data_IF_029842720554
#
_entry.id   IF_029842720554
#
_cell.length_a   1.000
_cell.length_b   1.000
_cell.length_c   1.000
_cell.angle_alpha   90.00
_cell.angle_beta   90.00
_cell.angle_gamma   90.00
#
_symmetry.space_group_name_H-M   'P 1'
#
loop_
_entity.id
_entity.type
_entity.pdbx_description
1 polymer ?
#
# COMPACT_ATOMS: atom_id res chain seq x y z
N UNK A 1 -30.03 -29.06 -42.03
CA UNK A 1 -29.17 -28.87 -40.66
C UNK A 1 -28.32 -27.99 -40.49
N UNK A 2 -28.19 -26.60 -41.00
CA UNK A 2 -27.56 -25.92 -40.90
C UNK A 2 -26.74 -25.76 -39.59
N UNK A 3 -25.77 -26.04 -39.12
CA UNK A 3 -24.21 -26.35 -38.10
C UNK A 3 -23.92 -24.77 -38.32
N UNK A 4 -24.85 -23.75 -37.41
CA UNK A 4 -23.98 -22.60 -37.07
C UNK A 4 -23.06 -22.50 -36.62
N UNK A 5 -21.73 -22.95 -37.19
CA UNK A 5 -20.59 -22.40 -36.15
C UNK A 5 -20.96 -21.76 -35.41
N UNK A 6 -20.38 -21.66 -34.27
CA UNK A 6 -20.07 -21.31 -32.91
C UNK A 6 -19.45 -19.67 -33.46
N UNK A 7 -19.65 -18.58 -33.42
CA UNK A 7 -18.51 -17.57 -33.25
C UNK A 7 -16.95 -17.40 -33.25
N UNK A 8 -15.87 -17.17 -33.33
CA UNK A 8 -14.77 -17.58 -33.23
C UNK A 8 -14.85 -16.92 -31.84
N UNK A 9 -14.14 -17.61 -30.92
CA UNK A 9 -14.14 -16.98 -29.54
C UNK A 9 -13.18 -16.28 -29.53
N UNK A 10 -13.36 -15.07 -29.33
CA UNK A 10 -12.79 -13.72 -29.40
C UNK A 10 -11.42 -14.05 -28.30
N UNK A 11 -10.32 -13.85 -28.31
CA UNK A 11 -9.03 -13.61 -27.67
C UNK A 11 -9.93 -12.62 -26.59
N UNK A 12 -9.43 -12.83 -25.04
CA UNK A 12 -9.90 -11.89 -23.78
C UNK A 12 -9.60 -10.46 -24.49
N UNK A 13 -8.47 -10.58 -24.57
CA UNK A 13 -8.20 -9.09 -25.73
C UNK A 13 -8.83 -8.68 -26.62
N UNK A 14 -9.69 -9.27 -27.33
CA UNK A 14 -10.74 -8.74 -28.59
C UNK A 14 -12.08 -8.09 -27.75
N UNK A 15 -12.33 -9.30 -26.72
CA UNK A 15 -13.86 -8.53 -26.15
C UNK A 15 -13.44 -7.24 -25.34
N UNK A 16 -12.33 -7.63 -24.43
CA UNK A 16 -11.44 -6.45 -23.97
C UNK A 16 -11.66 -4.77 -24.78
N UNK A 17 -11.10 -4.94 -26.11
CA UNK A 17 -11.41 -4.03 -26.94
C UNK A 17 -12.41 -3.47 -27.32
N UNK A 18 -13.74 -4.25 -27.34
CA UNK A 18 -15.47 -4.24 -27.49
C UNK A 18 -15.85 -3.43 -26.83
N UNK A 19 -15.38 -3.83 -25.17
CA UNK A 19 -16.11 -2.89 -24.16
C UNK A 19 -15.41 -1.82 -23.79
N UNK A 20 -14.37 -1.43 -24.13
CA UNK A 20 -13.83 -0.31 -24.46
C UNK A 20 -14.15 0.69 -25.26
N UNK A 21 -14.54 0.19 -26.42
CA UNK A 21 -14.96 0.60 -27.46
C UNK A 21 -16.48 1.75 -27.29
N UNK A 22 -17.13 0.03 -26.61
CA UNK A 22 -18.40 0.88 -26.16
C UNK A 22 -18.34 1.85 -25.32
N UNK A 23 -17.17 1.66 -24.27
CA UNK A 23 -17.30 2.59 -23.09
C UNK A 23 -16.97 4.49 -23.89
N UNK A 24 -16.20 4.20 -24.81
CA UNK A 24 -16.00 5.56 -25.72
C UNK A 24 -17.22 5.90 -26.32
N UNK A 25 -17.75 5.46 -27.40
CA UNK A 25 -19.07 5.37 -28.05
C UNK A 25 -20.29 5.97 -26.96
N UNK A 26 -20.29 5.66 -25.59
CA UNK A 26 -21.12 6.11 -24.72
C UNK A 26 -20.53 7.74 -24.50
N UNK A 27 -19.51 8.11 -24.41
CA UNK A 27 -19.16 9.11 -23.72
C UNK A 27 -19.24 9.76 -24.74
N UNK A 28 -18.92 9.26 -26.69
CA UNK A 28 -18.74 10.95 -27.12
C UNK A 28 -20.09 11.14 -27.74
N UNK A 29 -21.32 10.11 -27.37
CA UNK A 29 -23.07 10.42 -27.85
C UNK A 29 -23.38 11.45 -26.84
N UNK A 30 -22.68 12.31 -25.88
CA UNK A 30 -23.52 13.40 -24.91
C UNK A 30 -24.04 12.23 -23.83
N UNK A 31 -24.20 11.00 -23.32
CA UNK A 31 -24.64 10.22 -22.70
C UNK A 31 -23.46 9.98 -21.44
N UNK A 32 -23.34 11.01 -21.17
CA UNK A 32 -21.98 11.61 -19.80
C UNK A 32 -22.74 10.77 -18.77
N UNK A 33 -23.71 10.68 -18.48
CA UNK A 33 -25.20 10.46 -17.59
C UNK A 33 -24.89 8.72 -17.91
N UNK A 34 -24.59 8.49 -18.71
CA UNK A 34 -24.57 6.57 -18.72
C UNK A 34 -23.64 5.99 -18.24
N UNK A 35 -22.36 6.39 -18.66
CA UNK A 35 -20.65 5.88 -18.22
C UNK A 35 -20.69 5.47 -16.84
N UNK A 36 -21.52 4.77 -16.07
CA UNK A 36 -21.58 4.21 -15.12
C UNK A 36 -20.21 3.54 -14.47
N UNK A 37 -19.52 3.93 -13.21
CA UNK A 37 -18.25 3.16 -12.65
C UNK A 37 -18.16 2.11 -12.85
N UNK A 38 -19.02 1.26 -12.53
CA UNK A 38 -19.28 -0.24 -13.27
C UNK A 38 -18.86 -0.63 -14.22
N UNK A 39 -18.96 -0.09 -15.43
CA UNK A 39 -18.09 -0.15 -16.69
C UNK A 39 -16.84 -0.53 -16.46
N UNK A 40 -16.05 0.58 -15.63
CA UNK A 40 -14.78 0.07 -15.42
C UNK A 40 -14.26 -0.84 -14.55
N UNK A 41 -15.46 -1.50 -13.33
CA UNK A 41 -15.41 -2.01 -12.88
C UNK A 41 -14.99 -3.53 -13.40
N UNK A 42 -15.63 -3.70 -14.48
CA UNK A 42 -16.21 -5.03 -15.44
C UNK A 42 -14.71 -5.29 -16.13
N UNK A 43 -14.09 -3.85 -16.85
CA UNK A 43 -13.07 -3.89 -17.63
C UNK A 43 -11.69 -4.40 -16.87
N UNK A 44 -11.85 -3.79 -15.68
CA UNK A 44 -11.04 -3.68 -14.65
C UNK A 44 -10.25 -5.32 -13.91
N UNK A 45 -11.61 -5.78 -14.11
CA UNK A 45 -12.04 -7.27 -13.40
C UNK A 45 -11.40 -8.20 -14.34
N UNK A 46 -11.43 -7.89 -15.91
CA UNK A 46 -11.44 -8.69 -17.01
C UNK A 46 -9.65 -8.64 -17.44
N UNK A 47 -8.96 -7.20 -17.19
CA UNK A 47 -7.51 -7.18 -17.00
C UNK A 47 -7.12 -8.01 -16.21
N UNK A 48 -5.99 -8.98 -16.74
CA UNK A 48 -5.17 -10.23 -15.67
C UNK A 48 -3.33 -9.57 -16.16
N UNK A 49 -3.00 -9.45 -17.06
CA UNK A 49 -1.76 -8.98 -17.41
C UNK A 49 -1.03 -7.60 -18.08
N UNK A 50 -0.06 -7.53 -18.03
CA UNK A 50 0.68 -6.00 -19.00
C UNK A 50 -0.07 -5.54 -20.13
N UNK A 51 -0.23 -6.49 -20.98
CA UNK A 51 -1.03 -6.64 -22.46
C UNK A 51 -2.52 -5.92 -22.22
N UNK A 52 -3.60 -6.51 -21.37
CA UNK A 52 -4.55 -5.79 -20.91
C UNK A 52 -4.00 -4.60 -20.39
N UNK A 53 -3.69 -4.30 -19.44
CA UNK A 53 -3.58 -3.16 -18.46
C UNK A 53 -3.61 -1.55 -19.49
N UNK A 54 -2.85 -1.76 -20.92
CA UNK A 54 -2.82 -0.57 -21.40
C UNK A 54 -4.41 -0.08 -21.51
N UNK A 55 -5.46 -1.22 -22.11
CA UNK A 55 -6.88 -0.90 -22.55
C UNK A 55 -7.32 -0.15 -21.20
N UNK A 56 -7.31 -1.02 -19.70
CA UNK A 56 -8.07 -0.86 -18.21
C UNK A 56 -7.39 0.73 -18.06
N UNK A 57 -6.44 1.33 -18.60
CA UNK A 57 -5.85 2.31 -18.04
C UNK A 57 -6.69 3.78 -19.57
N UNK A 58 -6.19 3.16 -20.59
CA UNK A 58 -7.51 3.75 -21.42
C UNK A 58 -9.56 4.20 -21.08
N UNK A 59 -9.56 2.95 -20.95
CA UNK A 59 -11.20 3.19 -20.27
C UNK A 59 -11.22 3.98 -19.25
N UNK A 60 -10.01 4.23 -18.41
CA UNK A 60 -9.85 5.24 -16.85
C UNK A 60 -10.01 6.21 -17.36
N UNK A 61 -8.80 6.80 -18.53
CA UNK A 61 -8.81 7.83 -19.15
C UNK A 61 -10.03 8.57 -19.72
N UNK A 62 -10.63 7.39 -20.69
CA UNK A 62 -11.44 8.21 -21.06
C UNK A 62 -12.95 8.42 -20.20
N UNK A 63 -13.08 8.03 -19.11
CA UNK A 63 -13.88 8.20 -17.80
C UNK A 63 -13.68 9.55 -17.26
N UNK A 64 -12.28 9.82 -16.85
CA UNK A 64 -12.00 11.17 -16.59
C UNK A 64 -12.34 12.03 -17.65
N UNK A 65 -11.95 11.95 -18.85
CA UNK A 65 -12.29 13.13 -19.76
C UNK A 65 -13.84 13.50 -19.89
N UNK A 66 -14.37 12.24 -19.34
CA UNK A 66 -15.92 12.62 -19.46
C UNK A 66 -16.36 13.52 -18.13
N UNK A 67 -15.20 13.79 -17.50
CA UNK A 67 -15.80 15.16 -16.46
C UNK A 67 -16.42 13.88 -15.37
N UNK A 68 -15.74 12.88 -15.18
CA UNK A 68 -15.97 11.65 -14.15
C UNK A 68 -15.17 11.59 -13.24
N UNK A 69 -15.05 11.24 -11.73
CA UNK A 69 -13.73 11.15 -10.97
C UNK A 69 -14.26 9.40 -10.41
N UNK A 70 -13.23 9.31 -9.71
CA UNK A 70 -13.22 7.63 -9.53
C UNK A 70 -13.78 8.16 -7.86
N UNK A 71 -14.66 7.17 -7.64
CA UNK A 71 -15.02 7.03 -5.63
C UNK A 71 -13.87 6.09 -5.20
N UNK A 72 -14.32 6.54 -3.99
CA UNK A 72 -12.45 5.87 -3.07
C UNK A 72 -12.45 4.55 -2.92
N UNK A 73 -13.74 3.88 -3.25
CA UNK A 73 -13.73 2.04 -3.92
C UNK A 73 -13.45 2.10 -5.17
N UNK A 74 -13.39 3.53 -6.13
CA UNK A 74 -13.01 2.82 -7.47
C UNK A 74 -11.21 3.24 -7.34
N UNK A 75 -10.71 3.77 -6.54
CA UNK A 75 -8.95 3.96 -6.69
C UNK A 75 -8.67 2.47 -6.06
N UNK A 76 -9.32 1.99 -4.93
CA UNK A 76 -8.83 0.91 -4.73
C UNK A 76 -9.07 -0.47 -5.50
N UNK A 77 -10.00 -0.40 -6.50
CA UNK A 77 -9.94 -1.16 -7.35
C UNK A 77 -9.13 -0.99 -8.48
N UNK A 78 -9.13 0.11 -8.93
CA UNK A 78 -8.03 0.22 -9.83
C UNK A 78 -6.38 0.11 -9.76
N UNK A 79 -6.00 0.51 -7.88
CA UNK A 79 -5.05 0.29 -7.57
C UNK A 79 -4.42 -1.77 -7.72
N UNK A 80 -5.99 -2.31 -7.27
CA UNK A 80 -5.60 -3.78 -7.39
C UNK A 80 -5.78 -4.43 -8.48
N UNK A 81 -6.68 -3.85 -9.60
CA UNK A 81 -6.43 -3.78 -11.14
C UNK A 81 -4.92 -3.24 -11.60
N UNK A 82 -3.99 -2.31 -10.98
CA UNK A 82 -3.01 -1.87 -11.51
C UNK A 82 -1.96 -3.12 -10.99
N UNK A 83 -2.05 -3.57 -9.40
CA UNK A 83 -1.38 -4.28 -9.08
C UNK A 83 -0.87 -6.45 -9.49
N UNK A 84 -2.72 -6.35 -10.08
CA UNK A 84 -3.15 -7.96 -10.55
C UNK A 84 -2.50 -7.61 -11.63
N UNK A 85 -1.87 -6.86 -12.77
CA UNK A 85 -1.31 -6.68 -14.04
C UNK A 85 0.11 -6.86 -13.77
N UNK A 86 0.83 -6.87 -12.46
CA UNK A 86 2.38 -6.69 -12.26
C UNK A 86 3.20 -5.44 -13.04
N UNK A 87 2.31 -4.04 -12.63
CA UNK A 87 2.84 -2.93 -12.95
C UNK A 87 2.83 -2.06 -11.47
N UNK A 88 3.63 -2.46 -10.82
CA UNK A 88 4.28 -1.98 -9.62
C UNK A 88 4.80 -0.74 -9.57
N UNK A 89 5.23 0.09 -10.45
CA UNK A 89 5.97 1.10 -10.72
C UNK A 89 4.63 1.88 -10.51
N UNK A 90 3.76 1.49 -11.63
CA UNK A 90 2.55 2.21 -11.92
C UNK A 90 1.63 2.15 -10.21
N UNK A 91 1.45 0.86 -9.90
CA UNK A 91 0.87 0.96 -8.58
C UNK A 91 1.37 1.82 -7.06
N UNK A 92 2.88 2.21 -7.29
CA UNK A 92 3.85 2.66 -6.36
C UNK A 92 3.02 4.46 -6.66
N UNK A 93 3.24 4.97 -7.73
CA UNK A 93 2.37 6.10 -8.34
C UNK A 93 1.39 6.70 -7.83
N UNK A 94 0.52 5.09 -7.79
CA UNK A 94 -1.26 5.36 -7.16
C UNK A 94 -1.24 6.06 -5.60
N UNK A 95 0.08 5.06 -5.16
CA UNK A 95 0.29 5.50 -3.87
C UNK A 95 0.25 7.41 -3.88
N UNK A 96 1.19 7.85 -4.20
CA UNK A 96 1.11 9.33 -4.31
C UNK A 96 0.39 10.09 -5.31
N UNK A 97 -0.58 9.47 -6.10
CA UNK A 97 -1.29 10.63 -6.83
C UNK A 97 -2.13 11.16 -6.06
N UNK A 98 -2.52 11.34 -4.75
CA UNK A 98 -3.24 12.27 -4.35
C UNK A 98 -3.18 13.85 -4.30
N UNK A 99 -2.04 14.41 -4.85
CA UNK A 99 -1.33 15.06 -5.14
C UNK A 99 -1.19 16.05 -5.85
N UNK A 100 -1.58 15.04 -6.84
CA UNK A 100 -2.13 15.26 -8.69
C UNK A 100 -3.56 15.38 -8.90
N UNK A 101 -3.95 14.12 -8.82
CA UNK A 101 -5.40 13.51 -9.71
C UNK A 101 -6.16 12.80 -9.12
N UNK A 102 -5.82 12.11 -8.03
CA UNK A 102 -6.44 10.59 -7.39
C UNK A 102 -7.30 11.82 -6.31
N UNK A 103 -8.28 11.62 -6.03
CA UNK A 103 -9.38 12.33 -4.87
C UNK A 103 -9.45 12.00 -3.81
N UNK A 104 -8.59 10.50 -3.36
CA UNK A 104 -8.06 9.77 -1.89
C UNK A 104 -6.77 8.58 -2.50
N UNK A 105 -6.14 8.56 -1.41
CA UNK A 105 -5.23 7.37 -1.93
C UNK A 105 -5.77 6.15 -1.82
N UNK A 106 -5.33 5.18 -2.19
CA UNK A 106 -5.66 3.80 -2.39
C UNK A 106 -5.24 3.28 -0.31
N UNK A 107 -6.20 2.81 0.22
CA UNK A 107 -6.46 2.20 1.61
C UNK A 107 -4.69 1.61 2.21
N UNK A 108 -4.37 1.72 3.50
CA UNK A 108 -3.24 1.62 3.61
C UNK A 108 -2.69 0.27 3.95
N UNK A 109 -3.58 -0.92 3.25
CA UNK A 109 -3.11 -2.66 3.33
C UNK A 109 -3.12 -2.69 2.00
N UNK A 110 -3.72 -1.89 1.37
CA UNK A 110 -3.40 -2.36 -0.30
C UNK A 110 -1.98 -1.78 -0.42
N UNK A 111 -1.32 -0.68 0.18
CA UNK A 111 -0.30 -0.49 -0.08
C UNK A 111 0.95 -1.25 0.22
N UNK A 112 0.71 -1.60 1.65
CA UNK A 112 0.92 -2.84 2.23
C UNK A 112 1.74 -3.84 1.34
N UNK A 113 0.48 -4.59 0.87
CA UNK A 113 0.36 -5.18 -0.34
C UNK A 113 1.38 -5.24 -1.65
N UNK A 114 1.71 -3.77 -1.96
CA UNK A 114 2.91 -3.57 -2.52
C UNK A 114 3.93 -3.15 -2.01
N UNK A 115 3.80 -2.80 -1.06
CA UNK A 115 5.14 -2.82 -0.01
C UNK A 115 5.89 -4.52 0.00
N UNK A 116 5.32 -5.21 -0.08
CA UNK A 116 5.59 -7.12 0.36
C UNK A 116 5.83 -7.37 -0.79
N UNK A 117 4.81 -6.93 -2.29
CA UNK A 117 5.68 -7.06 -3.30
C UNK A 117 6.95 -6.66 -3.37
N UNK A 118 7.55 -5.49 -3.53
CA UNK A 118 8.56 -4.80 -3.84
C UNK A 118 9.67 -5.59 -2.52
N UNK A 119 9.38 -6.28 -1.25
CA UNK A 119 10.72 -6.81 -0.14
C UNK A 119 10.48 -8.40 -1.05
N UNK A 120 9.94 -8.82 -1.85
CA UNK A 120 9.53 -10.57 -2.52
C UNK A 120 10.56 -9.75 -3.59
N UNK A 121 10.68 -8.55 -4.32
CA UNK A 121 11.62 -8.58 -5.59
C UNK A 121 12.72 -8.43 -5.20
N UNK A 122 12.98 -8.28 -3.98
CA UNK A 122 13.97 -7.28 -3.07
C UNK A 122 14.60 -5.91 -3.69
N UNK A 123 13.09 -5.24 -3.69
CA UNK A 123 13.39 -3.70 -4.16
C UNK A 123 12.94 -3.01 -3.20
N UNK A 124 13.90 -2.55 -2.25
CA UNK A 124 14.27 -2.37 -1.09
C UNK A 124 13.88 -0.77 -1.02
N UNK A 125 14.20 -0.11 -1.99
CA UNK A 125 14.03 1.43 -2.28
C UNK A 125 12.83 1.43 -2.32
N UNK A 126 11.99 0.55 -3.23
CA UNK A 126 10.86 1.54 -3.52
C UNK A 126 9.72 0.70 -2.54
N UNK A 127 9.85 -0.12 -1.35
CA UNK A 127 9.68 -0.47 -0.45
C UNK A 127 9.83 0.97 1.04
N UNK A 128 11.18 1.73 0.90
CA UNK A 128 10.93 3.16 1.40
C UNK A 128 10.29 4.15 1.05
N UNK A 129 10.33 3.82 -0.58
CA UNK A 129 9.43 5.07 -1.52
C UNK A 129 8.04 5.00 -0.32
N UNK A 130 7.78 4.09 -0.60
CA UNK A 130 6.01 3.75 -0.47
C UNK A 130 5.93 3.99 0.96
N UNK A 131 6.75 4.02 2.17
CA UNK A 131 7.27 4.23 3.84
C UNK A 131 6.94 5.41 3.65
N UNK A 132 7.49 6.71 2.61
CA UNK A 132 7.97 7.70 3.06
C UNK A 132 6.53 8.38 2.45
N UNK A 133 6.01 7.92 1.24
CA UNK A 133 4.64 8.17 0.96
C UNK A 133 3.22 8.05 1.59
N UNK A 134 3.29 7.44 1.86
CA UNK A 134 2.40 6.58 3.27
C UNK A 134 2.94 7.65 4.46
N UNK A 135 3.89 8.08 4.69
CA UNK A 135 4.43 8.90 6.33
C UNK A 135 3.93 10.58 5.74
N UNK A 136 4.22 10.60 5.19
CA UNK A 136 3.71 12.01 4.28
C UNK A 136 2.46 12.64 3.64
N UNK A 137 1.77 11.33 3.99
CA UNK A 137 0.39 11.63 3.51
C UNK A 137 -0.96 11.51 4.47
N UNK A 138 -1.41 12.50 5.43
CA UNK A 138 -2.23 12.51 6.37
C UNK A 138 -3.19 11.57 6.42
N UNK A 139 -3.71 10.99 5.02
CA UNK A 139 -4.65 10.61 4.53
C UNK A 139 -4.74 9.21 4.71
N UNK A 140 -3.35 8.77 5.07
CA UNK A 140 -2.70 7.17 5.15
C UNK A 140 -2.55 7.20 6.37
N UNK A 141 -3.01 6.34 7.33
CA UNK A 141 -2.51 5.76 8.72
C UNK A 141 -1.16 4.97 8.03
N UNK A 142 -0.05 5.71 8.92
CA UNK A 142 1.47 4.72 9.57
C UNK A 142 1.00 3.70 10.56
N UNK A 143 1.15 2.25 10.42
CA UNK A 143 0.80 1.35 11.15
C UNK A 143 1.88 0.60 11.37
N UNK A 144 1.70 0.16 12.72
CA UNK A 144 3.14 -1.57 12.80
C UNK A 144 3.55 -2.04 11.54
N UNK A 145 2.99 -2.44 10.66
CA UNK A 145 3.10 -3.37 9.40
C UNK A 145 3.99 -2.00 8.26
N UNK A 146 3.73 -0.87 8.14
CA UNK A 146 3.55 -0.30 7.50
C UNK A 146 5.68 0.35 7.61
N UNK A 147 6.28 0.58 9.38
CA UNK A 147 7.11 0.70 9.93
C UNK A 147 7.96 -0.43 9.83
N UNK A 148 7.43 -1.84 10.39
CA UNK A 148 7.93 -3.01 10.45
C UNK A 148 8.27 -3.87 8.83
N UNK A 149 7.69 -3.28 7.35
CA UNK A 149 8.07 -3.70 6.66
C UNK A 149 9.55 -2.83 5.72
N UNK A 150 9.32 -1.89 6.79
CA UNK A 150 10.22 -0.40 6.08
C UNK A 150 11.41 -0.75 7.09
N UNK A 151 11.67 -1.05 8.35
CA UNK A 151 12.71 -1.09 8.97
C UNK A 151 13.23 -2.59 8.11
N UNK A 152 12.34 -4.11 8.11
CA UNK A 152 13.46 -4.89 6.92
C UNK A 152 13.92 -4.58 6.58
N UNK A 153 13.25 -3.54 5.44
CA UNK A 153 14.01 -3.11 4.29
C UNK A 153 15.44 -2.52 4.32
N UNK A 154 15.15 -1.65 5.31
CA UNK A 154 16.32 -0.41 5.59
C UNK A 154 17.52 -1.45 6.18
N UNK A 155 17.49 -2.41 6.95
CA UNK A 155 18.31 -3.56 7.22
C UNK A 155 19.22 -4.01 5.76
N UNK A 156 18.35 -4.19 5.29
CA UNK A 156 18.80 -4.74 3.71
C UNK A 156 19.50 -3.69 2.86
N UNK A 157 19.83 -2.69 3.04
CA UNK A 157 20.09 -1.62 2.17
C UNK A 157 21.95 -1.34 2.49
N UNK A 158 22.72 -0.69 1.70
CA UNK A 158 24.16 -0.67 1.63
C UNK A 158 24.21 0.84 3.11
N UNK A 159 23.69 1.59 2.56
CA UNK A 159 23.77 2.46 3.39
C UNK A 159 23.84 2.84 4.57
N UNK A 160 24.56 2.85 6.07
CA UNK A 160 24.14 2.86 7.32
C UNK A 160 22.74 2.26 7.60
N UNK A 161 22.60 0.64 7.37
CA UNK A 161 21.17 0.09 7.45
C UNK A 161 20.65 0.05 9.13
N UNK A 162 21.51 0.00 10.09
CA UNK A 162 21.15 -0.22 11.08
C UNK A 162 21.09 1.06 11.90
N UNK A 163 21.41 2.10 11.71
CA UNK A 163 21.28 4.01 12.19
C UNK A 163 20.02 4.09 11.35
N UNK A 164 19.92 3.54 9.98
CA UNK A 164 19.00 4.37 9.67
C UNK A 164 17.15 3.76 10.01
N UNK A 165 17.58 2.25 9.99
CA UNK A 165 16.36 1.53 11.07
C UNK A 165 16.10 1.79 12.29
N UNK A 166 16.83 2.13 12.74
CA UNK A 166 16.89 2.92 14.23
C UNK A 166 16.11 3.93 14.51
N UNK A 167 16.41 5.18 12.89
CA UNK A 167 15.80 6.27 13.59
C UNK A 167 14.31 6.61 13.19
N UNK A 168 14.07 5.46 12.18
CA UNK A 168 12.39 4.64 11.51
C UNK A 168 12.08 4.39 12.94
N UNK A 169 12.88 3.47 13.74
CA UNK A 169 11.91 2.73 15.31
C UNK A 169 11.75 4.54 15.70
N UNK A 170 12.34 5.16 16.16
CA UNK A 170 12.57 6.37 17.04
C UNK A 170 10.92 7.50 16.52
N UNK A 171 10.97 7.07 15.18
CA UNK A 171 9.76 7.92 14.42
C UNK A 171 8.66 7.02 14.75
N UNK A 172 8.82 5.93 15.25
CA UNK A 172 7.42 5.20 15.41
C UNK A 172 6.99 5.44 16.47
N UNK A 173 7.43 5.81 17.35
CA UNK A 173 7.76 6.08 18.76
C UNK A 173 6.63 7.39 18.47
N UNK A 174 7.47 8.22 18.18
CA UNK A 174 6.87 9.81 17.75
C UNK A 174 5.60 9.94 17.54
N UNK A 175 5.13 8.94 16.43
CA UNK A 175 3.73 8.83 15.97
C UNK A 175 2.70 8.01 16.56
N UNK A 176 3.24 7.65 17.87
CA UNK A 176 2.18 6.92 18.62
C UNK A 176 1.76 5.33 18.40
N UNK A 177 3.08 4.90 17.34
CA UNK A 177 2.69 3.55 16.60
C UNK A 177 3.67 2.61 17.33
N UNK A 178 2.84 1.16 18.14
CA UNK A 178 3.52 0.38 18.38
C UNK A 178 4.18 -0.58 17.75
N UNK A 179 4.83 -1.08 18.07
CA UNK A 179 6.23 -1.90 17.17
C UNK A 179 5.68 -3.31 17.66
N UNK A 180 5.88 -4.66 16.57
CA UNK A 180 5.37 -5.90 17.41
C UNK A 180 6.59 -6.27 18.01
N UNK A 181 6.66 -7.04 19.00
CA UNK A 181 8.09 -7.65 19.70
C UNK A 181 9.27 -8.37 18.76
N UNK A 182 8.74 -8.85 17.66
CA UNK A 182 9.85 -8.97 16.97
C UNK A 182 10.97 -8.20 15.90
N UNK A 183 9.95 -6.83 15.86
CA UNK A 183 11.12 -5.42 14.80
C UNK A 183 11.87 -5.50 16.53
N UNK A 184 11.19 -5.50 17.19
CA UNK A 184 12.61 -4.88 18.52
C UNK A 184 13.68 -6.03 18.57
N UNK A 185 13.34 -7.50 18.65
CA UNK A 185 14.12 -8.38 18.46
C UNK A 185 15.22 -8.11 17.79
N UNK A 186 14.74 -7.83 16.57
CA UNK A 186 15.60 -7.92 15.05
C UNK A 186 16.27 -6.67 15.56
N UNK A 187 15.49 -5.55 15.63
CA UNK A 187 16.58 -4.63 15.88
C UNK A 187 18.20 -4.79 16.67
N UNK A 188 17.52 -5.22 17.65
CA UNK A 188 18.96 -5.99 18.94
C UNK A 188 19.65 -6.62 18.61
N UNK A 189 19.29 -7.51 17.76
CA UNK A 189 20.22 -9.17 17.61
C UNK A 189 21.13 -7.88 16.29
N UNK A 190 20.67 -6.84 14.98
CA UNK A 190 21.90 -6.11 14.55
C UNK A 190 22.92 -5.42 15.47
N UNK A 191 22.08 -4.90 16.71
CA UNK A 191 22.92 -3.61 17.33
C UNK A 191 23.52 -4.86 17.86
N UNK A 192 23.48 -5.58 18.81
CA UNK A 192 24.66 -6.44 19.65
C UNK A 192 25.64 -6.84 18.48
N UNK A 193 25.48 -7.35 16.92
CA UNK A 193 26.79 -8.08 15.89
C UNK A 193 27.07 -6.50 15.68
N UNK A 194 26.78 -5.12 15.82
CA UNK A 194 27.61 -3.73 15.58
C UNK A 194 28.67 -3.52 16.54
N UNK A 195 27.96 -3.77 17.67
CA UNK A 195 28.87 -3.24 19.26
C UNK A 195 30.14 -4.19 19.28
N UNK A 196 30.52 -4.88 17.76
CA UNK A 196 31.67 -5.23 18.13
C UNK A 196 32.90 -4.71 17.40
N UNK A 197 32.26 -3.85 17.01
CA UNK A 197 32.84 -2.93 16.72
C UNK A 197 33.56 -1.52 17.78
N UNK A 198 34.39 -1.55 18.38
CA UNK A 198 34.74 -0.37 19.71
C UNK A 198 34.56 0.47 19.49
N UNK A 199 34.18 1.60 18.47
CA UNK A 199 34.31 2.94 17.89
C UNK A 199 32.71 3.24 18.07
N UNK A 200 32.09 2.55 17.99
CA UNK A 200 30.41 2.76 18.58
C UNK A 200 29.34 2.38 19.25
N UNK A 201 30.15 1.51 20.51
CA UNK A 201 29.75 0.47 21.23
C UNK A 201 28.75 1.44 22.43
N UNK A 202 29.52 3.15 22.78
CA UNK A 202 28.87 3.37 23.57
C UNK A 202 27.63 4.09 23.51
N UNK A 203 27.58 4.32 21.65
CA UNK A 203 26.65 4.76 21.28
C UNK A 203 25.39 3.63 20.90
N UNK A 204 25.49 2.04 20.76
CA UNK A 204 24.86 1.78 20.72
C UNK A 204 24.36 0.66 21.48
N UNK A 205 25.08 1.19 23.06
CA UNK A 205 24.69 0.36 24.31
C UNK A 205 23.36 1.41 24.79
N UNK A 206 23.76 2.62 24.69
CA UNK A 206 22.54 3.81 24.90
C UNK A 206 21.20 3.31 24.19
N UNK A 207 21.35 3.34 22.82
CA UNK A 207 20.16 2.94 22.04
C UNK A 207 19.24 1.20 22.29
N UNK A 208 20.20 0.41 22.70
CA UNK A 208 19.86 -0.55 23.42
C UNK A 208 19.00 -0.29 24.20
N UNK A 209 19.12 0.12 25.38
CA UNK A 209 18.66 0.60 26.92
C UNK A 209 17.35 0.92 26.20
N UNK A 210 17.53 1.86 25.39
CA UNK A 210 15.81 2.50 24.96
C UNK A 210 14.99 1.51 23.98
N UNK A 211 15.67 0.91 23.22
CA UNK A 211 14.73 -0.10 22.54
C UNK A 211 14.37 -1.09 23.73
N UNK A 212 14.91 -1.38 25.52
CA UNK A 212 14.85 -2.45 26.16
C UNK A 212 13.79 -1.84 26.70
N UNK A 213 13.39 -0.86 27.10
CA UNK A 213 12.60 -0.03 28.17
C UNK A 213 11.29 0.08 27.04
N UNK A 214 11.33 0.32 25.51
CA UNK A 214 10.45 0.32 24.63
C UNK A 214 9.64 -0.65 24.85
N UNK A 215 10.64 -1.73 24.58
CA UNK A 215 9.13 -3.15 25.12
C UNK A 215 8.78 -2.99 26.07
N UNK A 216 9.39 -2.90 26.86
CA UNK A 216 9.13 -3.08 28.20
C UNK A 216 7.12 -2.46 28.39
N UNK A 217 7.59 -0.98 28.23
CA UNK A 217 6.55 -0.17 28.01
C UNK A 217 5.27 -1.03 26.64
N UNK A 218 5.79 -1.22 25.55
CA UNK A 218 4.57 -1.87 25.42
C UNK A 218 4.02 -3.26 25.15
N UNK A 219 4.68 -4.12 25.95
CA UNK A 219 4.62 -5.10 26.77
C UNK A 219 3.60 -5.18 27.46
N UNK A 220 3.58 -4.00 27.98
CA UNK A 220 2.96 -3.48 29.65
C UNK A 220 1.67 -2.85 29.21
N UNK A 221 1.25 -2.61 27.85
CA UNK A 221 -0.01 -2.58 27.21
C UNK A 221 -0.71 -3.04 27.13
N UNK A 222 -0.46 -4.26 26.10
CA UNK A 222 -0.93 -5.98 26.02
C UNK A 222 -1.51 -6.21 27.54
N UNK A 223 -2.10 -5.78 28.34
CA UNK A 223 -2.60 -6.25 29.23
C UNK A 223 -4.22 -7.47 28.82
N UNK A 224 -4.25 -8.54 29.22
CA UNK A 224 -6.11 -9.16 28.27
C UNK A 224 -7.16 -8.60 29.25
N UNK A 225 -6.83 -7.79 30.17
CA UNK A 225 -8.15 -7.10 30.58
C UNK A 225 -8.34 -5.87 30.29
N UNK A 226 -9.14 -6.03 29.47
CA UNK A 226 -9.76 -4.58 29.15
C UNK A 226 -10.63 -3.53 30.78
N UNK A 227 -9.63 -2.66 30.35
CA UNK A 227 -10.15 -1.64 31.93
C UNK A 227 -12.22 -1.12 31.33
N UNK A 228 -12.31 -2.38 31.74
CA UNK A 228 -14.20 -2.17 32.02
C UNK A 228 -14.51 -1.31 32.86
N UNK A 229 -14.33 0.47 32.83
CA UNK A 229 -14.66 0.94 33.78
C UNK A 229 -16.07 1.27 32.74
N UNK A 230 -16.86 0.19 33.45
CA UNK A 230 -18.20 0.36 33.97
C UNK A 230 -18.64 1.90 34.52
N UNK A 231 -19.50 2.99 33.40
CA UNK A 231 -20.33 3.69 33.78
C UNK A 231 -21.18 3.16 35.11
N UNK A 232 -20.36 3.94 36.35
CA UNK A 232 -21.27 4.00 37.61
C UNK A 232 -21.90 4.69 36.99
N UNK A 233 -23.33 4.98 37.07
CA UNK A 233 -24.60 5.75 36.87
C UNK A 233 -24.40 6.35 38.30
N UNK A 234 -24.39 7.35 38.56
CA UNK A 234 -24.98 7.99 39.84
C UNK A 234 -25.92 8.74 39.78
N UNK A 235 -27.91 7.75 39.88
CA UNK A 235 -28.86 8.16 39.87
C UNK A 235 -28.79 8.84 41.62
N UNK A 236 -29.08 10.97 40.93
CA UNK A 236 -29.86 11.46 41.70
C UNK A 236 -30.72 12.27 41.32
#
# INVERSE_FOLDING_TARGET
>A
MVFLKPPPRLSNIGMLSQYVDKVEDLGRRNLLLRVHIKHLYSIWQLCKNRESYSLGVIATNHFYNFGRQLTPEGVNKFFVFTLRCGELDESLKLVGGTKDWLPKPPDTDLAHILMSAFVIRKDYMNVINVFELIRNNWQMGSTHITYRLCMESLLCTEQNPLEVALMTCCDSAVNDTSLPFDVHLLLLQYLNWSMENAAMASFYENIKTIILRRVQLECQQVSPFGDSRMQLTDVR
#
